data_IF_148974879515
#
_entry.id   IF_148974879515
#
_cell.length_a   1.000
_cell.length_b   1.000
_cell.length_c   1.000
_cell.angle_alpha   90.00
_cell.angle_beta   90.00
_cell.angle_gamma   90.00
#
_symmetry.space_group_name_H-M   'P 1'
#
loop_
_entity.id
_entity.type
_entity.pdbx_description
1 polymer ?
#
# COMPACT_ATOMS: atom_id res chain seq x y z
N UNK A 1 -10.63 -8.98 8.47
CA UNK A 1 -10.08 -9.57 7.81
C UNK A 1 -9.40 -8.72 6.61
N UNK A 2 -8.24 -8.48 6.01
CA UNK A 2 -7.42 -7.91 5.45
C UNK A 2 -8.32 -7.53 3.87
N UNK A 3 -8.36 -6.68 3.28
CA UNK A 3 -8.68 -5.89 2.58
C UNK A 3 -7.60 -4.94 1.46
N UNK A 4 -6.93 -5.33 0.65
CA UNK A 4 -5.37 -4.60 0.64
C UNK A 4 -5.67 -3.86 -0.90
N UNK A 5 -5.58 -2.49 -0.89
CA UNK A 5 -5.33 -1.59 -2.23
C UNK A 5 -4.29 -1.67 -2.43
N UNK A 6 -4.33 -2.19 -3.87
CA UNK A 6 -3.62 -1.95 -5.13
C UNK A 6 -3.14 -0.99 -5.68
N UNK A 7 -2.35 0.54 -6.04
CA UNK A 7 -2.66 1.00 -6.47
C UNK A 7 -0.99 1.38 -7.12
N UNK A 8 -1.60 0.55 -8.27
CA UNK A 8 -0.22 0.49 -9.35
C UNK A 8 -0.61 -0.79 -9.64
N UNK A 9 -1.12 -1.10 -10.84
CA UNK A 9 -1.56 -2.56 -11.59
C UNK A 9 -0.45 -3.34 -12.04
N UNK A 10 0.94 -3.22 -11.76
CA UNK A 10 1.89 -3.74 -12.50
C UNK A 10 2.29 -5.28 -12.23
N UNK A 11 3.53 -5.74 -12.15
CA UNK A 11 4.14 -6.47 -12.56
C UNK A 11 3.82 -7.21 -10.86
N UNK A 12 4.44 -6.43 -9.77
CA UNK A 12 4.10 -6.61 -7.89
C UNK A 12 2.76 -6.78 -8.02
N UNK A 13 2.29 -5.79 -8.09
CA UNK A 13 0.84 -6.19 -7.74
C UNK A 13 -0.02 -7.19 -8.36
N UNK A 14 0.07 -7.99 -9.18
CA UNK A 14 -0.20 -9.02 -10.34
C UNK A 14 0.32 -9.96 -9.50
N UNK A 15 1.74 -10.08 -8.97
CA UNK A 15 2.50 -11.27 -8.11
C UNK A 15 1.47 -11.62 -6.74
N UNK A 16 1.02 -9.91 -5.91
CA UNK A 16 0.53 -10.17 -4.71
C UNK A 16 -0.68 -10.71 -4.90
N UNK A 17 -1.46 -10.13 -6.05
CA UNK A 17 -2.98 -10.33 -5.69
C UNK A 17 -3.23 -12.03 -6.71
N UNK A 18 -2.23 -13.40 -7.10
CA UNK A 18 -2.21 -14.35 -7.45
C UNK A 18 -2.09 -15.03 -5.55
N UNK A 19 -1.63 -14.37 -4.49
CA UNK A 19 -0.89 -14.94 -3.43
C UNK A 19 -2.51 -14.66 -2.60
N UNK A 20 -3.04 -13.68 -2.79
CA UNK A 20 -4.15 -13.24 -1.78
C UNK A 20 -5.37 -14.40 -1.64
N UNK A 21 -5.80 -14.89 -2.69
CA UNK A 21 -6.90 -15.93 -2.70
C UNK A 21 -6.77 -16.97 -1.65
N UNK A 22 -5.17 -17.48 -1.48
CA UNK A 22 -5.21 -18.31 -0.43
C UNK A 22 -5.16 -17.94 0.72
N UNK A 23 -4.65 -17.05 1.29
CA UNK A 23 -4.71 -16.65 2.30
C UNK A 23 -6.32 -16.74 3.02
N UNK A 24 -7.52 -15.66 2.00
CA UNK A 24 -8.72 -15.65 2.36
C UNK A 24 -8.82 -14.27 2.55
N UNK A 25 -7.91 -13.30 1.93
CA UNK A 25 -7.95 -11.52 1.87
C UNK A 25 -8.15 -11.12 0.79
N UNK A 26 -9.01 -9.77 0.88
CA UNK A 26 -9.47 -9.50 -0.20
C UNK A 26 -8.41 -8.55 -0.91
N UNK A 27 -8.54 -8.11 -1.85
CA UNK A 27 -7.99 -6.64 -2.99
C UNK A 27 -8.55 -6.16 -3.41
N UNK A 28 -8.32 -4.88 -3.79
CA UNK A 28 -9.08 -3.92 -4.75
C UNK A 28 -7.58 -3.29 -5.77
N UNK A 29 -8.20 -3.11 -7.20
CA UNK A 29 -6.99 -2.68 -8.23
C UNK A 29 -7.68 -0.92 -8.13
N UNK A 30 -6.25 -0.25 -8.43
CA UNK A 30 -6.46 1.32 -8.95
C UNK A 30 -5.26 1.38 -9.87
N UNK A 31 -5.45 1.76 -11.35
CA UNK A 31 -4.67 2.26 -12.18
C UNK A 31 -4.86 3.21 -13.24
N UNK A 32 -4.82 4.11 -13.46
CA UNK A 32 -4.77 4.98 -14.31
C UNK A 32 -5.00 4.34 -15.84
N UNK A 33 -4.14 3.29 -16.10
CA UNK A 33 -4.44 2.18 -17.63
C UNK A 33 -5.37 1.34 -17.07
N UNK A 34 -6.51 1.52 -18.23
CA UNK A 34 -7.55 0.59 -18.36
C UNK A 34 -7.05 -1.33 -18.43
N UNK A 35 -6.31 -1.46 -18.94
CA UNK A 35 -5.40 -2.82 -19.24
C UNK A 35 -4.82 -3.05 -18.20
N UNK A 36 -4.26 -2.48 -16.68
CA UNK A 36 -3.72 -2.57 -15.90
C UNK A 36 -5.20 -2.52 -14.63
N UNK A 37 -5.70 -2.73 -14.84
CA UNK A 37 -7.10 -1.95 -13.90
C UNK A 37 -8.28 -3.19 -14.19
N UNK A 38 -7.98 -4.68 -14.87
CA UNK A 38 -8.89 -5.32 -15.23
C UNK A 38 -8.82 -6.47 -14.88
N UNK A 39 -10.39 -6.70 -14.64
CA UNK A 39 -10.99 -8.08 -14.68
C UNK A 39 -10.50 -9.48 -15.22
N UNK A 40 -9.63 -9.40 -16.30
CA UNK A 40 -9.12 -10.60 -17.16
C UNK A 40 -7.57 -10.63 -16.21
N UNK A 41 -6.67 -9.59 -15.54
CA UNK A 41 -5.78 -9.60 -14.83
C UNK A 41 -5.72 -9.83 -13.56
N UNK A 42 -6.95 -9.12 -13.12
CA UNK A 42 -7.02 -9.03 -11.63
C UNK A 42 -9.08 -9.93 -11.33
N UNK A 43 -8.48 -11.28 -11.33
CA UNK A 43 -9.89 -11.67 -11.57
C UNK A 43 -10.98 -11.90 -10.16
N UNK A 44 -9.89 -12.03 -9.21
CA UNK A 44 -10.46 -11.68 -7.80
C UNK A 44 -10.87 -10.55 -6.99
N UNK A 45 -10.32 -9.22 -8.08
CA UNK A 45 -10.70 -7.68 -7.15
C UNK A 45 -11.85 -7.60 -6.69
N UNK A 46 -12.22 -6.93 -5.70
CA UNK A 46 -13.13 -6.86 -5.12
C UNK A 46 -13.56 -5.47 -5.92
N UNK A 47 -12.54 -4.79 -5.74
CA UNK A 47 -12.62 -3.48 -6.57
C UNK A 47 -11.99 -3.48 -7.77
N UNK A 48 -11.82 -2.64 -9.04
CA UNK A 48 -11.03 -2.12 -9.93
C UNK A 48 -11.71 -0.76 -10.36
N UNK A 49 -10.66 0.20 -10.51
CA UNK A 49 -10.75 1.37 -10.47
C UNK A 49 -9.82 1.67 -11.63
N UNK A 50 -9.86 1.59 -13.03
CA UNK A 50 -9.59 2.34 -13.94
C UNK A 50 -9.88 3.71 -13.76
N UNK A 51 -9.22 4.65 -13.50
CA UNK A 51 -9.26 6.25 -13.43
C UNK A 51 -7.74 6.69 -12.69
N UNK A 52 -7.49 8.02 -13.33
CA UNK A 52 -6.55 8.67 -13.15
C UNK A 52 -6.70 8.86 -11.51
N UNK A 53 -5.45 9.32 -10.82
CA UNK A 53 -5.00 9.63 -9.48
C UNK A 53 -6.15 10.28 -8.58
N UNK A 54 -6.55 11.61 -9.14
CA UNK A 54 -6.80 12.89 -8.94
C UNK A 54 -8.98 12.09 -8.93
N UNK A 55 -9.10 11.27 -10.00
CA UNK A 55 -10.35 10.92 -10.14
C UNK A 55 -10.69 9.87 -9.33
N UNK A 56 -10.06 8.94 -8.70
CA UNK A 56 -10.18 7.36 -7.74
C UNK A 56 -10.29 8.89 -6.47
N UNK A 57 -9.31 9.61 -6.05
CA UNK A 57 -9.61 10.64 -4.66
C UNK A 57 -10.71 11.49 -4.56
N UNK A 58 -11.05 12.21 -5.85
CA UNK A 58 -12.47 12.73 -5.58
C UNK A 58 -13.53 12.01 -4.55
N UNK A 59 -13.92 11.19 -4.55
CA UNK A 59 -14.77 10.36 -4.01
C UNK A 59 -14.48 10.05 -2.75
N UNK A 60 -13.20 10.02 -2.68
CA UNK A 60 -12.97 8.80 -0.98
C UNK A 60 -12.30 10.16 0.40
N UNK A 61 -12.81 9.81 0.69
CA UNK A 61 -12.33 10.70 2.75
C UNK A 61 -11.94 9.68 3.42
N UNK A 62 -11.31 9.44 4.48
CA UNK A 62 -10.70 8.66 5.53
C UNK A 62 -11.74 7.75 6.06
N UNK A 63 -12.82 8.27 6.10
CA UNK A 63 -13.48 6.82 6.24
C UNK A 63 -14.03 6.26 5.24
N UNK A 64 -14.15 6.13 4.22
CA UNK A 64 -14.28 5.44 3.07
C UNK A 64 -12.96 4.91 2.37
N UNK A 65 -11.84 5.67 2.66
CA UNK A 65 -10.60 4.49 2.67
C UNK A 65 -10.25 3.14 3.78
N UNK A 66 -10.90 3.88 4.79
CA UNK A 66 -11.15 3.22 5.84
C UNK A 66 -11.54 1.50 5.74
N UNK A 67 -12.15 1.05 4.79
CA UNK A 67 -12.57 -0.52 4.26
C UNK A 67 -11.19 -1.35 3.67
N UNK A 68 -10.45 -0.51 3.45
CA UNK A 68 -8.82 -1.12 3.18
C UNK A 68 -8.17 -1.13 4.41
N UNK A 69 -7.56 -2.34 4.69
CA UNK A 69 -6.61 -2.62 5.95
C UNK A 69 -5.15 -1.93 5.60
N UNK A 70 -4.94 -1.92 4.42
CA UNK A 70 -3.15 -1.79 3.93
C UNK A 70 -3.89 -0.76 2.80
N UNK A 71 -3.14 0.41 1.82
CA UNK A 71 -3.15 0.78 0.72
C UNK A 71 -1.37 0.28 0.62
N UNK A 72 -0.97 -0.02 -0.39
CA UNK A 72 0.34 -0.21 -1.51
C UNK A 72 0.19 0.47 -2.71
N UNK A 73 1.33 1.26 -2.19
CA UNK A 73 1.69 2.22 -3.64
C UNK A 73 2.92 1.83 -4.37
N UNK A 74 2.20 1.13 -5.73
CA UNK A 74 3.14 -0.08 -6.24
C UNK A 74 3.13 0.29 -7.98
N UNK A 75 3.22 1.76 -7.90
CA UNK A 75 3.32 2.36 -9.21
C UNK A 75 3.82 1.96 -10.26
N UNK A 76 3.97 2.20 -11.67
CA UNK A 76 5.27 2.40 -12.33
C UNK A 76 6.06 3.76 -12.58
N UNK A 77 5.24 4.93 -12.32
CA UNK A 77 5.07 6.02 -12.51
C UNK A 77 5.37 6.75 -11.22
N UNK A 78 6.53 7.15 -11.43
CA UNK A 78 7.21 8.19 -9.79
C UNK A 78 6.24 9.12 -9.35
N UNK A 79 5.56 10.02 -10.62
CA UNK A 79 4.72 11.59 -10.28
C UNK A 79 3.76 10.46 -9.78
N UNK A 80 2.71 9.52 -10.55
CA UNK A 80 1.33 8.98 -10.25
C UNK A 80 1.72 8.76 -8.66
N UNK A 81 2.70 7.78 -7.93
CA UNK A 81 3.16 7.56 -6.96
C UNK A 81 3.31 8.42 -5.46
N UNK A 82 3.84 9.48 -6.08
CA UNK A 82 3.76 11.01 -5.07
C UNK A 82 2.46 11.28 -5.13
N UNK A 83 1.44 11.43 -6.47
CA UNK A 83 0.80 12.03 -6.35
C UNK A 83 -0.44 11.45 -5.51
N UNK A 84 -0.17 10.05 -5.33
CA UNK A 84 -1.22 9.24 -4.34
C UNK A 84 -0.92 9.45 -3.13
N UNK A 85 0.64 9.61 -2.66
CA UNK A 85 1.31 9.67 -1.46
C UNK A 85 0.17 11.26 -1.15
N UNK A 86 0.88 12.02 -1.96
CA UNK A 86 0.04 13.46 -1.58
C UNK A 86 -1.69 13.84 -0.46
N UNK A 87 -1.95 12.89 -2.11
CA UNK A 87 -3.48 12.64 -1.57
C UNK A 87 -3.62 12.47 -0.76
N UNK A 88 -3.16 10.91 -0.55
CA UNK A 88 -3.84 10.31 1.25
C UNK A 88 -3.49 10.95 2.57
N UNK A 89 -2.29 11.57 2.05
CA UNK A 89 -1.24 12.05 3.14
C UNK A 89 -2.15 13.83 3.97
N UNK A 90 -2.62 14.06 2.54
CA UNK A 90 -3.79 15.53 2.98
C UNK A 90 -4.97 14.98 3.60
N UNK A 91 -5.63 13.72 2.61
CA UNK A 91 -6.66 13.51 3.74
C UNK A 91 -6.73 12.81 4.73
N UNK A 92 -5.90 12.51 5.41
CA UNK A 92 -5.02 11.91 6.93
C UNK A 92 -5.16 13.26 7.48
N UNK A 93 -3.94 13.88 7.09
CA UNK A 93 -4.06 15.40 8.06
C UNK A 93 -5.27 16.04 8.87
N UNK A 94 -5.89 15.91 7.20
CA UNK A 94 -7.34 16.78 7.44
C UNK A 94 -8.41 16.31 8.26
N UNK A 95 -8.20 15.36 8.60
CA UNK A 95 -9.24 14.47 9.15
C UNK A 95 -8.66 14.35 10.88
N UNK A 96 -7.42 14.67 10.82
CA UNK A 96 -6.54 14.06 12.29
C UNK A 96 -6.24 12.88 12.12
N UNK A 97 -6.12 12.02 11.74
CA UNK A 97 -6.41 10.52 11.60
C UNK A 97 -4.57 10.48 11.84
N UNK A 98 -4.54 8.75 11.59
CA UNK A 98 -3.56 7.74 11.43
C UNK A 98 -3.25 7.08 10.86
N UNK A 99 -2.44 6.78 10.16
CA UNK A 99 -2.29 5.29 8.79
C UNK A 99 -1.79 4.23 9.75
N UNK A 100 -1.68 4.02 11.13
CA UNK A 100 -1.14 3.13 12.18
C UNK A 100 -2.39 1.52 11.75
N UNK A 101 -3.71 1.47 11.28
CA UNK A 101 -3.91 0.13 11.32
C UNK A 101 -5.11 -0.13 12.46
N UNK A 102 -4.93 1.32 12.91
CA UNK A 102 -6.25 1.31 14.57
C UNK A 102 -7.09 1.66 13.67
N UNK A 103 -8.08 0.94 12.60
CA UNK A 103 -9.32 1.60 11.83
C UNK A 103 -9.22 2.88 11.04
N UNK A 104 -7.90 2.77 10.60
CA UNK A 104 -7.85 3.39 9.56
C UNK A 104 -6.30 2.39 8.82
N UNK A 105 -6.58 2.68 7.32
CA UNK A 105 -5.23 2.22 6.91
C UNK A 105 -4.24 1.99 7.09
N UNK A 106 -2.90 1.11 7.02
CA UNK A 106 -1.85 1.29 7.34
C UNK A 106 -1.05 1.27 5.53
N UNK A 107 -0.41 2.72 5.35
CA UNK A 107 0.13 2.77 3.97
C UNK A 107 1.44 2.11 3.82
N UNK A 108 2.36 1.83 2.92
CA UNK A 108 3.49 1.16 2.38
C UNK A 108 3.55 1.59 1.00
N UNK A 109 4.94 1.88 0.36
CA UNK A 109 5.39 2.25 -0.92
C UNK A 109 6.88 1.51 -1.17
N UNK A 110 6.42 0.96 -2.71
CA UNK A 110 7.72 -0.26 -3.25
C UNK A 110 8.64 1.00 -3.69
N UNK A 111 9.88 0.83 -3.18
CA UNK A 111 10.97 1.67 -3.40
C UNK A 111 12.28 1.41 -2.19
N UNK A 112 12.91 2.55 -2.50
CA UNK A 112 14.22 2.83 -2.18
C UNK A 112 14.50 3.41 -0.98
N UNK A 113 14.93 3.72 0.22
CA UNK A 113 15.50 4.81 1.09
C UNK A 113 15.81 6.13 0.33
N UNK A 114 16.20 6.36 -0.83
CA UNK A 114 16.72 7.33 -1.37
C UNK A 114 15.39 8.17 -2.03
N UNK A 115 14.66 7.06 -2.57
CA UNK A 115 13.09 7.87 -2.85
C UNK A 115 12.27 8.09 -2.17
N UNK A 116 12.49 7.52 -1.11
CA UNK A 116 11.56 7.73 0.24
C UNK A 116 11.81 9.14 0.70
N UNK A 117 13.46 9.50 0.65
CA UNK A 117 13.47 10.80 1.37
C UNK A 117 13.08 11.72 -0.13
N UNK A 118 13.08 11.25 -1.04
CA UNK A 118 12.57 12.57 -2.12
C UNK A 118 11.07 12.72 -1.99
N UNK A 119 10.38 11.72 -1.73
CA UNK A 119 9.04 11.42 -1.43
C UNK A 119 8.50 12.38 -0.68
N UNK A 120 8.86 11.98 1.14
CA UNK A 120 8.75 12.74 2.06
C UNK A 120 9.45 14.39 1.94
N UNK A 121 10.32 14.89 0.97
CA UNK A 121 10.29 15.89 1.00
C UNK A 121 9.68 16.98 0.05
N UNK A 122 9.15 16.10 -0.58
CA UNK A 122 8.21 16.87 -1.76
C UNK A 122 6.70 17.59 -1.06
N UNK A 123 6.24 16.00 -0.33
CA UNK A 123 5.24 16.17 0.61
C UNK A 123 5.23 17.30 1.51
N UNK A 124 6.34 17.41 1.92
CA UNK A 124 6.38 18.78 3.34
C UNK A 124 6.39 20.04 2.48
N UNK A 125 6.94 20.09 1.32
CA UNK A 125 6.97 21.41 0.57
C UNK A 125 5.65 21.80 0.31
N UNK A 126 4.52 20.38 0.11
CA UNK A 126 3.32 20.90 -0.21
C UNK A 126 2.38 20.80 0.63
N UNK A 127 3.02 20.58 2.11
CA UNK A 127 2.27 21.56 3.39
C UNK A 127 1.99 20.24 4.10
N UNK A 128 2.59 18.97 3.91
CA UNK A 128 2.56 17.79 4.86
C UNK A 128 3.35 17.83 5.89
N UNK A 129 2.66 17.96 7.28
CA UNK A 129 3.64 17.67 8.76
C UNK A 129 4.10 16.64 8.67
N UNK A 130 5.48 16.39 9.05
CA UNK A 130 6.13 15.24 9.12
C UNK A 130 6.03 14.08 10.45
N UNK A 131 4.71 14.52 10.99
CA UNK A 131 4.15 13.38 11.67
C UNK A 131 3.26 11.84 11.22
N UNK A 132 2.85 12.91 9.89
CA UNK A 132 2.24 12.13 8.89
C UNK A 132 3.31 11.04 7.89
N UNK A 133 3.81 11.57 7.89
CA UNK A 133 4.70 10.67 7.04
C UNK A 133 5.57 9.62 8.07
N UNK A 134 6.09 9.77 9.34
CA UNK A 134 6.11 8.41 9.73
C UNK A 134 5.86 7.34 10.40
N UNK A 135 4.48 7.13 9.75
CA UNK A 135 3.50 6.02 9.83
C UNK A 135 4.00 5.34 8.63
N UNK A 136 4.48 5.83 7.26
CA UNK A 136 4.46 5.44 5.75
C UNK A 136 5.58 4.28 5.46
N UNK A 137 5.09 2.83 5.66
CA UNK A 137 6.66 2.36 5.20
C UNK A 137 7.42 2.18 3.85
N UNK A 138 8.48 2.65 3.72
CA UNK A 138 8.93 2.47 2.42
C UNK A 138 10.97 2.05 2.66
N UNK A 139 11.14 1.09 1.99
CA UNK A 139 10.37 0.39 1.43
C UNK A 139 9.51 -0.77 1.63
N UNK A 140 8.67 -1.15 1.50
CA UNK A 140 7.35 -1.91 2.15
C UNK A 140 8.55 -3.34 1.87
N UNK A 141 7.45 -4.53 2.57
CA UNK A 141 8.26 -6.15 2.56
C UNK A 141 9.19 -6.46 3.45
N UNK A 142 8.95 -7.25 4.45
CA UNK A 142 10.23 -7.74 5.17
C UNK A 142 11.79 -7.81 4.53
N UNK A 143 12.86 -7.54 5.39
CA UNK A 143 14.05 -7.72 4.69
C UNK A 143 14.41 -8.91 4.53
N UNK A 144 13.83 -10.26 3.24
CA UNK A 144 14.68 -11.30 3.27
C UNK A 144 15.39 -11.58 2.09
N UNK A 145 15.87 -10.22 1.08
CA UNK A 145 16.33 -9.95 0.13
C UNK A 145 15.74 -10.35 -1.22
N UNK A 146 14.31 -10.09 -1.09
CA UNK A 146 13.71 -10.06 -2.17
C UNK A 146 14.15 -9.42 -3.05
N UNK A 147 13.74 -9.64 -4.65
CA UNK A 147 14.27 -9.07 -5.83
C UNK A 147 13.22 -9.86 -6.85
N UNK A 148 12.68 -10.19 -7.40
CA UNK A 148 12.15 -10.84 -8.19
C UNK A 148 9.97 -10.28 -7.78
N UNK A 149 9.33 -9.40 -8.82
CA UNK A 149 8.12 -9.53 -8.36
C UNK A 149 7.64 -10.40 -7.62
N UNK A 150 7.52 -11.55 -7.23
CA UNK A 150 7.09 -12.79 -6.90
C UNK A 150 8.29 -13.10 -5.63
N UNK A 151 9.36 -12.90 -5.20
CA UNK A 151 9.50 -12.83 -4.08
C UNK A 151 9.10 -11.35 -3.28
N UNK A 152 9.05 -10.26 -3.77
CA UNK A 152 8.84 -9.18 -3.35
C UNK A 152 7.11 -9.18 -2.91
N UNK A 153 6.66 -10.52 -3.40
CA UNK A 153 5.01 -10.36 -3.44
C UNK A 153 4.95 -11.05 -1.79
N UNK A 154 6.31 -12.37 -2.00
CA UNK A 154 6.24 -12.66 -0.65
C UNK A 154 6.83 -11.90 0.89
N UNK A 155 7.18 -10.93 0.58
CA UNK A 155 8.37 -10.42 1.62
C UNK A 155 7.02 -9.33 2.02
N UNK A 156 6.06 -8.92 1.06
CA UNK A 156 4.95 -7.78 1.48
C UNK A 156 3.76 -8.21 2.03
N UNK A 157 3.26 -9.59 1.79
CA UNK A 157 2.52 -10.17 2.33
C UNK A 157 3.04 -10.81 3.67
N UNK A 158 4.25 -11.32 3.68
CA UNK A 158 4.85 -11.89 5.44
C UNK A 158 4.47 -10.42 5.93
N UNK A 159 5.24 -9.11 5.82
CA UNK A 159 4.99 -8.69 6.67
C UNK A 159 3.67 -7.43 7.04
N UNK A 160 2.40 -7.74 6.14
CA UNK A 160 1.10 -7.14 6.21
C UNK A 160 0.76 -8.18 7.28
N UNK A 161 1.06 -9.47 7.44
CA UNK A 161 0.70 -10.78 7.98
C UNK A 161 1.05 -10.64 9.88
N UNK A 162 2.28 -10.35 9.70
CA UNK A 162 2.85 -9.74 11.12
C UNK A 162 2.47 -8.45 11.76
N UNK A 163 2.11 -7.00 10.94
CA UNK A 163 0.89 -6.19 11.33
C UNK A 163 0.09 -6.88 11.93
N UNK A 164 -1.09 -7.22 10.87
CA UNK A 164 -2.12 -7.90 11.40
C UNK A 164 -1.97 -8.45 12.31
N UNK A 165 -1.54 -9.57 13.20
CA UNK A 165 -0.83 -10.13 14.00
C UNK A 165 -0.49 -9.63 15.25
N UNK A 166 -0.26 -8.21 15.15
CA UNK A 166 0.96 -7.65 15.89
C UNK A 166 2.08 -8.76 16.66
N UNK A 167 2.43 -9.23 15.39
CA UNK A 167 3.48 -9.69 15.98
C UNK A 167 5.09 -9.26 15.70
N UNK A 168 6.00 -9.23 16.33
CA UNK A 168 7.19 -9.04 16.24
C UNK A 168 8.49 -9.43 15.41
N UNK A 169 8.70 -9.27 14.36
CA UNK A 169 9.35 -10.38 13.16
C UNK A 169 10.80 -10.79 14.24
N UNK A 170 11.10 -9.73 14.69
CA UNK A 170 12.30 -9.70 15.08
C UNK A 170 12.38 -10.53 16.72
N UNK A 171 11.13 -11.16 16.84
CA UNK A 171 11.24 -11.35 18.75
C UNK A 171 11.26 -13.30 18.33
N UNK A 172 11.89 -13.76 19.72
CA UNK A 172 12.34 -14.92 19.55
C UNK A 172 11.36 -15.62 19.22
N UNK A 173 11.43 -17.29 18.23
CA UNK A 173 10.48 -18.12 17.94
C UNK A 173 10.25 -19.17 19.18
N UNK A 174 9.53 -20.01 18.18
CA UNK A 174 8.94 -20.99 19.95
C UNK A 174 9.85 -21.68 20.06
N UNK A 175 11.55 -22.02 19.61
CA UNK A 175 12.90 -22.73 19.65
C UNK A 175 12.91 -21.81 20.94
N UNK A 176 12.79 -21.08 21.15
CA UNK A 176 13.26 -20.05 22.14
C UNK A 176 12.93 -20.11 23.61
N UNK A 177 11.91 -20.53 23.30
CA UNK A 177 10.59 -20.52 24.71
C UNK A 177 10.88 -21.67 25.39
#
# INVERSE_FOLDING_TARGET
MPHILLMGGGHCSEAISKLLPSTGWNYSVQDTREEFAHSELYPDAIELHAKSVDEFFQNETIETLSRFSDILLLGHDYQEDLDRLKMILHITQSSKSSLDGNGFPRLGAIGSRSKWQTFASACIEDGVEETYLSDVRCPIGLNIGADSPEEIAIAVLAEILSLHKDVDVHAPTWREK
#
